data_IF_384429680089
#
_entry.id   IF_384429680089
#
_cell.length_a   1.000
_cell.length_b   1.000
_cell.length_c   1.000
_cell.angle_alpha   90.00
_cell.angle_beta   90.00
_cell.angle_gamma   90.00
#
_symmetry.space_group_name_H-M   'P 1'
#
loop_
_entity.id
_entity.type
_entity.pdbx_description
1 polymer ?
#
# COMPACT_ATOMS: atom_id res chain seq x y z
N UNK A 1 -13.86 -10.58 -8.52
CA UNK A 1 -12.57 -10.33 -7.52
C UNK A 1 -12.14 -8.64 -8.61
N UNK A 2 -12.38 -7.95 -8.32
CA UNK A 2 -11.36 -6.89 -9.28
C UNK A 2 -10.41 -6.56 -8.55
N UNK A 3 -9.03 -6.44 -9.78
CA UNK A 3 -7.93 -6.53 -9.17
C UNK A 3 -7.56 -4.97 -8.66
N UNK A 4 -7.11 -5.12 -7.46
CA UNK A 4 -6.94 -3.67 -7.04
C UNK A 4 -5.59 -3.07 -7.35
N UNK A 5 -5.37 -2.40 -8.16
CA UNK A 5 -3.98 -2.05 -8.82
C UNK A 5 -3.53 -0.88 -7.96
N UNK A 6 -2.39 -0.42 -7.53
CA UNK A 6 -2.05 0.93 -7.10
C UNK A 6 -0.67 1.54 -7.67
N UNK A 7 -0.77 2.25 -8.41
CA UNK A 7 -0.38 3.15 -9.52
C UNK A 7 1.02 4.10 -8.79
N UNK A 8 1.84 4.35 -9.61
CA UNK A 8 3.04 5.06 -8.98
C UNK A 8 2.52 6.71 -8.77
N UNK A 9 1.95 7.27 -10.28
CA UNK A 9 1.30 8.29 -9.94
C UNK A 9 0.13 8.66 -8.88
N UNK A 10 -0.61 8.23 -8.46
CA UNK A 10 -1.75 7.85 -7.69
C UNK A 10 -0.94 7.96 -6.17
N UNK A 11 -0.21 7.32 -5.83
CA UNK A 11 0.66 7.51 -4.55
C UNK A 11 1.36 8.30 -4.05
N UNK A 12 1.74 8.78 -5.39
CA UNK A 12 2.65 10.22 -5.36
C UNK A 12 1.28 11.52 -5.08
N UNK A 13 0.70 11.86 -5.84
CA UNK A 13 -0.82 12.75 -5.32
C UNK A 13 -1.10 12.04 -4.08
N UNK A 14 -1.21 10.95 -3.43
CA UNK A 14 -2.25 10.93 -2.03
C UNK A 14 -1.06 11.52 -1.24
N UNK A 15 0.31 11.72 -1.23
CA UNK A 15 1.06 12.39 -0.44
C UNK A 15 0.96 13.75 -0.38
N UNK A 16 0.62 14.27 -1.82
CA UNK A 16 0.72 16.10 -1.65
C UNK A 16 -0.98 16.38 -0.88
N UNK A 17 -1.85 15.28 -1.32
CA UNK A 17 -3.62 15.86 -0.88
C UNK A 17 -3.19 14.95 0.41
N UNK A 18 -2.68 14.70 1.31
CA UNK A 18 -2.91 14.08 2.77
C UNK A 18 -3.35 13.00 3.36
N UNK A 19 -3.44 12.35 1.69
CA UNK A 19 -4.20 10.73 2.26
C UNK A 19 -3.50 9.84 2.32
N UNK A 20 -3.56 9.21 3.89
CA UNK A 20 -2.41 8.67 4.83
C UNK A 20 -2.80 6.72 4.72
N UNK A 21 -4.12 6.07 4.13
CA UNK A 21 -4.03 5.38 4.31
C UNK A 21 -4.97 4.24 2.95
N UNK A 22 -4.79 3.51 2.35
CA UNK A 22 -4.91 2.80 1.28
C UNK A 22 -5.66 1.49 1.39
N UNK A 23 -6.48 0.45 1.21
CA UNK A 23 -6.66 -0.69 1.62
C UNK A 23 -7.55 -1.79 0.64
N UNK A 24 -7.46 -2.70 0.38
CA UNK A 24 -7.55 -4.15 -0.29
C UNK A 24 -9.11 -4.20 0.31
N UNK A 25 -10.03 -4.80 -0.45
CA UNK A 25 -11.16 -6.22 0.23
C UNK A 25 -10.19 -6.72 1.10
N UNK A 26 -11.53 -7.26 2.36
CA UNK A 26 -10.65 -7.99 3.12
C UNK A 26 -10.85 -9.36 2.06
N UNK A 27 -9.94 -10.61 1.95
CA UNK A 27 -9.64 -11.76 1.37
C UNK A 27 -8.85 -12.46 2.64
N UNK A 28 -9.75 -14.16 2.78
CA UNK A 28 -9.30 -14.57 3.69
C UNK A 28 -8.78 -13.93 5.14
N UNK A 29 -9.83 -12.89 5.74
CA UNK A 29 -9.83 -12.16 6.89
C UNK A 29 -8.63 -11.23 6.99
N UNK A 30 -7.64 -10.92 6.11
CA UNK A 30 -6.93 -10.04 5.45
C UNK A 30 -6.64 -9.08 4.68
N UNK A 31 -6.23 -7.80 4.94
CA UNK A 31 -6.39 -7.07 3.82
C UNK A 31 -4.99 -6.51 3.65
N UNK A 32 -5.32 -5.89 2.30
CA UNK A 32 -3.36 -5.27 2.42
C UNK A 32 -3.93 -3.79 2.39
N UNK A 33 -2.77 -3.32 3.03
CA UNK A 33 -2.89 -1.87 3.24
C UNK A 33 -1.30 -0.89 2.97
N UNK A 34 -1.61 0.10 2.37
CA UNK A 34 -0.58 1.07 2.04
C UNK A 34 -0.95 2.22 2.87
N UNK A 35 -0.07 2.66 3.82
CA UNK A 35 0.12 3.58 4.56
C UNK A 35 0.79 4.43 4.15
N UNK A 36 0.72 6.03 4.52
CA UNK A 36 1.69 7.10 4.50
C UNK A 36 1.72 7.49 5.96
N UNK A 37 2.54 7.35 6.83
CA UNK A 37 3.06 8.10 8.44
C UNK A 37 3.36 9.24 8.18
N UNK A 38 3.13 10.08 9.25
CA UNK A 38 3.61 11.32 9.62
C UNK A 38 5.48 11.97 9.59
N UNK A 39 5.61 10.99 9.61
CA UNK A 39 7.37 11.31 8.60
C UNK A 39 7.40 10.74 7.36
N UNK A 40 6.37 10.81 6.81
CA UNK A 40 6.42 10.75 5.15
C UNK A 40 6.95 9.30 4.43
N UNK A 41 7.07 7.93 5.54
CA UNK A 41 7.06 6.85 4.93
C UNK A 41 5.96 5.62 4.79
N UNK A 42 6.31 5.07 3.66
CA UNK A 42 5.30 4.29 3.42
C UNK A 42 5.61 3.27 3.79
N UNK A 43 4.11 2.53 4.37
CA UNK A 43 4.24 0.97 5.13
C UNK A 43 3.20 0.36 3.98
N UNK A 44 3.52 -0.99 4.00
CA UNK A 44 3.05 -2.18 3.25
C UNK A 44 2.58 -3.13 4.16
N UNK A 45 1.58 -3.26 4.19
CA UNK A 45 1.12 -4.45 5.23
C UNK A 45 -0.18 -5.54 4.81
N UNK A 46 -0.19 -6.80 4.76
CA UNK A 46 -0.90 -7.68 5.04
C UNK A 46 -1.52 -8.33 6.00
N UNK A 47 -2.73 -7.94 6.72
CA UNK A 47 -3.10 -8.54 7.80
C UNK A 47 -2.18 -7.62 8.93
N UNK A 48 -1.58 -8.58 9.96
CA UNK A 48 -0.38 -8.22 10.99
C UNK A 48 0.93 -8.50 10.41
N UNK A 49 1.23 -9.16 9.00
CA UNK A 49 2.56 -9.03 8.75
C UNK A 49 2.95 -7.60 7.64
N UNK A 50 3.92 -6.68 8.25
CA UNK A 50 4.37 -5.41 7.46
C UNK A 50 5.42 -6.34 6.15
N UNK A 51 4.83 -5.88 5.01
CA UNK A 51 5.75 -5.98 3.46
C UNK A 51 6.60 -5.54 3.60
N UNK A 52 6.77 -3.89 3.38
CA UNK A 52 7.65 -3.02 3.32
C UNK A 52 7.47 -1.83 4.49
N UNK A 53 8.53 -1.03 4.89
CA UNK A 53 8.66 0.08 5.51
C UNK A 53 9.60 0.98 4.56
N UNK A 54 9.31 2.14 4.52
CA UNK A 54 10.44 2.81 4.05
C UNK A 54 9.80 4.10 3.48
N UNK A 55 10.66 4.88 2.27
CA UNK A 55 10.73 6.37 2.20
C UNK A 55 10.46 6.33 0.43
N UNK A 56 10.81 5.26 0.14
CA UNK A 56 10.28 4.91 -1.19
C UNK A 56 9.07 4.37 -2.26
N UNK A 57 8.54 5.53 -2.78
CA UNK A 57 7.08 5.05 -3.71
C UNK A 57 6.96 3.93 -4.61
N UNK A 58 8.26 3.43 -5.46
CA UNK A 58 8.10 2.56 -5.69
C UNK A 58 8.40 1.62 -5.02
N UNK A 59 8.93 0.88 -4.16
CA UNK A 59 9.04 -0.16 -3.42
C UNK A 59 7.71 -0.77 -2.33
N UNK A 60 7.06 0.68 -2.28
CA UNK A 60 5.94 0.24 -1.64
C UNK A 60 4.75 -0.09 -2.62
N UNK A 61 4.91 0.89 -3.95
CA UNK A 61 3.57 0.17 -5.05
C UNK A 61 4.11 -1.37 -5.16
N UNK A 62 5.03 -1.74 -5.62
CA UNK A 62 5.80 -2.97 -5.97
C UNK A 62 5.31 -3.94 -4.46
N UNK A 63 5.64 -3.73 -3.36
CA UNK A 63 5.24 -4.63 -2.55
C UNK A 63 3.84 -4.53 -2.15
N UNK A 64 3.36 -3.26 -2.30
CA UNK A 64 1.55 -4.02 -2.58
C UNK A 64 0.74 -5.07 -3.69
N UNK A 65 1.44 -4.62 -5.32
CA UNK A 65 0.73 -5.36 -6.08
C UNK A 65 2.02 -6.90 -6.43
N UNK A 66 2.88 -6.88 -5.81
CA UNK A 66 3.18 -8.28 -5.16
C UNK A 66 2.69 -9.14 -4.76
N UNK A 67 2.16 -8.49 -3.28
CA UNK A 67 1.35 -9.51 -2.68
C UNK A 67 0.19 -10.31 -3.36
N UNK A 68 -0.60 -9.90 -4.11
CA UNK A 68 -1.80 -10.22 -4.46
C UNK A 68 -1.20 -11.30 -5.96
N UNK A 69 -0.14 -11.78 -6.16
CA UNK A 69 0.28 -13.02 -7.08
C UNK A 69 0.33 -14.00 -5.98
N UNK A 70 -0.37 -15.19 -6.42
CA UNK A 70 -0.61 -16.96 -5.91
C UNK A 70 1.00 -17.17 -5.70
#
# INVERSE_FOLDING_TARGET
>A
MEKLTVYLSEVATWRDNEYQDYASETVNGKRLRLRINMTGKYIVSHGEKVLYIGDSTTSAVKSFNLCEKP
#
